data_IF_145713629130
#
_entry.id   IF_145713629130
#
_cell.length_a   1.000
_cell.length_b   1.000
_cell.length_c   1.000
_cell.angle_alpha   90.00
_cell.angle_beta   90.00
_cell.angle_gamma   90.00
#
_symmetry.space_group_name_H-M   'P 1'
#
loop_
_entity.id
_entity.type
_entity.pdbx_description
1 polymer ?
#
# COMPACT_ATOMS: atom_id res chain seq x y z
N UNK A 1 -17.75 2.68 -20.60
CA UNK A 1 -17.35 2.53 -19.44
C UNK A 1 -15.81 2.09 -19.43
N UNK A 2 -14.67 2.55 -19.59
CA UNK A 2 -13.20 2.59 -19.67
C UNK A 2 -13.10 1.23 -18.81
N UNK A 3 -12.68 0.20 -19.38
CA UNK A 3 -12.29 -1.01 -18.86
C UNK A 3 -10.73 -0.58 -17.85
N UNK A 4 -10.32 -0.61 -16.87
CA UNK A 4 -9.33 -0.57 -16.59
C UNK A 4 -8.42 -1.84 -16.82
N UNK A 5 -7.46 -1.91 -17.64
CA UNK A 5 -6.58 -2.39 -18.04
C UNK A 5 -5.66 -2.89 -16.49
N UNK A 6 -5.44 -4.01 -15.86
CA UNK A 6 -5.25 -4.13 -14.70
C UNK A 6 -4.22 -5.06 -15.54
N UNK A 7 -3.06 -4.70 -15.51
CA UNK A 7 -1.58 -5.00 -15.77
C UNK A 7 -1.45 -6.09 -14.40
N UNK A 8 -0.92 -7.63 -14.75
CA UNK A 8 -0.36 -8.11 -13.55
C UNK A 8 1.34 -7.55 -13.25
N UNK A 9 1.50 -7.57 -12.07
CA UNK A 9 2.88 -7.60 -11.28
C UNK A 9 3.39 -5.71 -10.92
N UNK A 10 2.00 -5.01 -11.36
CA UNK A 10 1.84 -3.87 -10.47
C UNK A 10 1.84 -3.89 -8.75
N UNK A 11 2.79 -3.14 -8.54
CA UNK A 11 3.03 -2.93 -7.31
C UNK A 11 1.31 -2.34 -6.36
N UNK A 12 1.36 -3.08 -5.14
CA UNK A 12 0.36 -2.48 -4.18
C UNK A 12 0.17 -1.21 -3.41
N UNK A 13 -0.26 -0.12 -3.61
CA UNK A 13 -0.17 0.99 -3.43
C UNK A 13 -1.36 1.49 -1.69
N UNK A 14 -0.49 1.34 -1.15
CA UNK A 14 -1.44 1.81 -0.03
C UNK A 14 -0.78 3.44 0.78
N UNK A 15 -2.09 4.13 1.10
CA UNK A 15 -2.07 5.55 1.53
C UNK A 15 -2.51 5.20 3.31
N UNK A 16 -1.66 6.25 3.87
CA UNK A 16 -2.07 6.34 5.69
C UNK A 16 -2.01 7.57 6.05
N UNK A 17 -3.19 8.01 6.59
CA UNK A 17 -2.75 9.49 7.32
C UNK A 17 -2.41 8.92 9.21
N UNK A 18 -2.03 8.01 9.35
CA UNK A 18 -1.81 7.71 11.07
C UNK A 18 -0.81 6.78 11.31
N UNK A 19 -1.16 6.04 11.91
CA UNK A 19 0.08 5.28 12.95
C UNK A 19 -0.38 3.94 12.50
N UNK A 20 -1.67 3.12 11.86
CA UNK A 20 -2.09 1.79 11.72
C UNK A 20 -1.88 1.11 10.32
N UNK A 21 -1.28 2.04 9.31
CA UNK A 21 -0.88 1.57 8.31
C UNK A 21 0.15 0.36 8.04
N UNK A 22 1.19 0.24 9.14
CA UNK A 22 2.25 -0.90 9.28
C UNK A 22 1.51 -2.18 9.40
N UNK A 23 0.77 -1.97 10.36
CA UNK A 23 -0.37 -3.45 10.71
C UNK A 23 -0.59 -3.79 9.22
N UNK A 24 -1.40 -3.13 8.54
CA UNK A 24 -2.32 -3.39 6.86
C UNK A 24 -0.90 -3.94 6.21
N UNK A 25 0.70 -3.23 5.80
CA UNK A 25 1.38 -3.69 5.12
C UNK A 25 1.91 -4.83 5.75
N UNK A 26 1.87 -5.28 7.02
CA UNK A 26 2.61 -6.77 7.91
C UNK A 26 1.48 -7.45 7.47
N UNK A 27 0.28 -7.81 7.79
CA UNK A 27 -0.49 -8.58 7.27
C UNK A 27 -0.82 -9.03 5.64
N UNK A 28 -0.62 -7.92 5.13
CA UNK A 28 0.20 -7.95 3.45
C UNK A 28 1.02 -9.01 3.26
N UNK A 29 2.29 -8.42 3.44
CA UNK A 29 3.67 -9.72 3.39
C UNK A 29 3.71 -11.03 3.67
N UNK A 30 2.19 -10.83 5.14
CA UNK A 30 1.72 -12.67 5.36
C UNK A 30 1.50 -13.43 4.36
N UNK A 31 0.12 -12.46 4.18
CA UNK A 31 -0.61 -13.60 3.09
C UNK A 31 -0.22 -13.32 1.88
N UNK A 32 0.47 -12.10 1.45
CA UNK A 32 1.07 -12.10 -0.18
C UNK A 32 2.49 -11.94 0.06
N UNK A 33 3.86 -12.99 -0.25
CA UNK A 33 4.48 -12.76 0.55
C UNK A 33 5.75 -12.07 -0.82
N UNK A 34 4.65 -12.78 -2.28
CA UNK A 34 5.43 -11.98 -3.11
C UNK A 34 5.51 -10.53 -4.09
N UNK A 35 4.65 -9.95 -3.32
CA UNK A 35 3.88 -8.74 -4.00
C UNK A 35 4.76 -7.60 -3.60
N UNK A 36 5.03 -6.87 -4.63
CA UNK A 36 5.79 -5.17 -4.12
C UNK A 36 4.55 -4.31 -3.77
N UNK A 37 4.98 -3.65 -2.25
CA UNK A 37 4.38 -2.74 -1.89
C UNK A 37 4.90 -1.58 -1.99
N UNK A 38 4.55 -0.55 -1.99
CA UNK A 38 4.01 0.91 -1.92
C UNK A 38 3.38 1.73 -0.44
N UNK A 39 4.25 1.95 0.17
CA UNK A 39 3.32 2.57 1.20
C UNK A 39 3.66 3.42 1.54
N UNK A 40 2.97 5.05 1.75
CA UNK A 40 3.03 6.22 1.53
C UNK A 40 2.30 6.67 2.92
N UNK A 41 3.12 7.68 3.84
CA UNK A 41 2.33 7.92 4.69
C UNK A 41 2.12 9.51 4.84
N UNK A 42 0.93 9.96 5.30
CA UNK A 42 1.03 11.20 5.15
C UNK A 42 1.30 11.89 6.22
N UNK A 43 2.27 12.27 7.15
CA UNK A 43 2.52 12.86 8.38
C UNK A 43 3.10 14.57 8.26
N UNK A 44 1.76 15.19 8.58
CA UNK A 44 1.83 16.36 9.05
C UNK A 44 3.38 16.95 9.89
N UNK A 45 4.80 17.17 8.84
CA UNK A 45 6.03 17.58 10.16
C UNK A 45 5.31 18.31 10.96
N UNK A 46 5.57 18.17 12.18
CA UNK A 46 5.30 19.10 13.27
C UNK A 46 6.60 19.45 13.57
N UNK A 47 6.34 20.85 13.12
CA UNK A 47 7.44 21.79 12.93
C UNK A 47 7.40 22.52 14.28
#
# INVERSE_FOLDING_TARGET
MEKLDLQSGVPIGLFDFGIGGLTVVKEIRKEMPFENIIFLEDKIPLG
#
